data_IF_902832084657
#
_entry.id   IF_902832084657
#
_cell.length_a   1.000
_cell.length_b   1.000
_cell.length_c   1.000
_cell.angle_alpha   90.00
_cell.angle_beta   90.00
_cell.angle_gamma   90.00
#
_symmetry.space_group_name_H-M   'P 1'
#
loop_
_entity.id
_entity.type
_entity.pdbx_description
1 polymer ?
#
# COMPACT_ATOMS: atom_id res chain seq x y z
N UNK A 1 9.13 24.40 5.77
CA UNK A 1 7.53 23.89 5.80
C UNK A 1 8.09 22.97 4.60
N UNK A 2 8.68 21.59 4.20
CA UNK A 2 8.44 20.48 3.35
C UNK A 2 7.45 20.10 3.33
N UNK A 3 5.88 19.82 2.76
CA UNK A 3 5.28 19.41 3.08
C UNK A 3 5.90 17.61 2.30
N UNK A 4 6.18 17.08 3.17
CA UNK A 4 6.25 15.27 2.86
C UNK A 4 5.78 15.08 2.13
N UNK A 5 6.12 15.23 0.59
CA UNK A 5 5.27 14.49 0.00
C UNK A 5 5.48 13.36 -0.04
N UNK A 6 5.28 11.96 0.78
CA UNK A 6 5.50 11.20 0.47
C UNK A 6 4.38 10.80 -0.84
N UNK A 7 5.19 10.91 -1.95
CA UNK A 7 5.13 10.04 -3.19
C UNK A 7 5.52 8.50 -2.55
N UNK A 8 4.43 7.62 -2.64
CA UNK A 8 4.63 6.33 -3.09
C UNK A 8 5.30 6.69 -4.51
N UNK A 9 6.84 6.19 -4.63
CA UNK A 9 7.19 7.05 -5.68
C UNK A 9 7.20 5.63 -6.37
N UNK A 10 6.19 5.19 -7.10
CA UNK A 10 6.00 4.10 -8.18
C UNK A 10 6.40 4.27 -9.69
N UNK A 11 7.48 3.75 -9.56
CA UNK A 11 8.02 3.91 -10.97
C UNK A 11 7.65 3.11 -12.06
N UNK A 12 7.46 3.22 -13.25
CA UNK A 12 6.85 2.03 -14.11
C UNK A 12 7.08 1.03 -14.26
N UNK A 13 8.48 0.76 -13.34
CA UNK A 13 8.80 -0.30 -13.61
C UNK A 13 8.03 -1.48 -12.38
N UNK A 14 8.00 -0.31 -11.17
CA UNK A 14 7.31 -0.74 -9.71
C UNK A 14 6.21 -1.39 -10.52
N UNK A 15 5.24 -0.59 -11.14
CA UNK A 15 3.48 -0.43 -11.30
C UNK A 15 3.55 -1.80 -12.53
N UNK A 16 4.43 -2.17 -13.30
CA UNK A 16 4.14 -3.33 -14.57
C UNK A 16 4.59 -4.28 -13.52
N UNK A 17 5.51 -4.90 -12.69
CA UNK A 17 6.02 -5.65 -12.17
C UNK A 17 5.05 -5.90 -10.84
N UNK A 18 4.07 -5.23 -10.41
CA UNK A 18 3.19 -5.64 -9.18
C UNK A 18 2.02 -6.06 -10.48
N UNK A 19 1.06 -5.27 -11.21
CA UNK A 19 0.42 -5.74 -11.89
C UNK A 19 0.70 -7.26 -12.59
N UNK A 20 1.81 -7.49 -13.00
CA UNK A 20 2.08 -8.96 -13.84
C UNK A 20 2.13 -10.23 -12.33
N UNK A 21 2.83 -9.59 -11.57
CA UNK A 21 3.16 -10.32 -9.91
C UNK A 21 1.29 -11.08 -9.36
N UNK A 22 0.68 -9.70 -9.52
CA UNK A 22 -1.32 -10.02 -9.29
C UNK A 22 -2.14 -10.71 -10.09
N UNK A 23 -1.47 -10.77 -11.42
CA UNK A 23 -1.82 -11.55 -12.33
C UNK A 23 -2.83 -11.23 -13.31
N UNK A 24 -2.74 -9.54 -13.03
CA UNK A 24 -3.56 -8.54 -14.17
C UNK A 24 -3.03 -9.09 -16.34
N UNK A 25 -4.27 -9.16 -16.07
CA UNK A 25 -4.24 -9.87 -18.27
C UNK A 25 -3.37 -8.68 -19.01
N UNK A 26 -2.26 -8.39 -19.52
CA UNK A 26 -2.16 -7.48 -20.08
C UNK A 26 -2.91 -7.14 -21.50
N UNK A 27 -3.22 -7.99 -22.00
CA UNK A 27 -4.47 -8.53 -22.95
C UNK A 27 -5.80 -6.88 -22.67
N UNK A 28 -5.73 -6.69 -21.22
CA UNK A 28 -6.50 -5.75 -20.57
C UNK A 28 -5.99 -4.33 -21.07
N UNK A 29 -4.58 -4.33 -21.22
CA UNK A 29 -4.73 -2.74 -21.56
C UNK A 29 -5.17 -1.79 -21.91
N UNK A 30 -5.86 -1.68 -23.02
CA UNK A 30 -6.65 -0.52 -23.83
C UNK A 30 -7.71 -0.77 -22.81
N UNK A 31 -8.39 -1.47 -22.12
CA UNK A 31 -9.81 -0.97 -21.26
C UNK A 31 -8.92 -0.41 -20.15
N UNK A 32 -8.06 -0.71 -19.49
CA UNK A 32 -7.29 -0.28 -17.96
C UNK A 32 -7.10 1.16 -18.48
N UNK A 33 -6.32 1.60 -19.86
CA UNK A 33 -5.76 2.88 -20.22
C UNK A 33 -7.08 3.98 -19.90
N UNK A 34 -8.05 3.67 -20.68
CA UNK A 34 -9.51 4.15 -20.67
C UNK A 34 -10.35 4.50 -19.22
N UNK A 35 -10.09 3.93 -18.30
CA UNK A 35 -10.26 3.68 -16.82
C UNK A 35 -9.57 4.74 -16.01
N UNK A 36 -8.10 4.65 -16.52
CA UNK A 36 -7.25 5.58 -15.46
C UNK A 36 -7.72 7.22 -16.59
N UNK A 37 -7.98 7.19 -17.57
CA UNK A 37 -8.48 8.71 -18.08
C UNK A 37 -8.19 9.05 -19.00
N UNK A 38 -7.10 7.67 -19.57
CA UNK A 38 -6.36 7.97 -21.26
C UNK A 38 -7.25 7.93 -22.43
N UNK A 39 -7.27 8.89 -23.19
CA UNK A 39 -8.14 9.05 -24.70
C UNK A 39 -8.20 8.28 -25.62
N UNK A 40 -9.58 7.62 -25.99
CA UNK A 40 -9.26 6.27 -26.91
C UNK A 40 -8.29 6.86 -28.08
N UNK A 41 -8.31 8.17 -28.85
CA UNK A 41 -7.41 8.57 -29.48
C UNK A 41 -5.85 8.11 -29.36
N UNK A 42 -5.57 8.61 -28.09
CA UNK A 42 -4.36 8.72 -27.41
C UNK A 42 -3.82 6.64 -27.59
N UNK A 43 -4.82 5.88 -27.05
CA UNK A 43 -5.00 4.57 -27.22
C UNK A 43 -4.64 3.87 -28.47
N UNK A 44 -5.75 4.56 -29.51
CA UNK A 44 -5.28 3.75 -30.85
C UNK A 44 -3.89 4.14 -31.20
N UNK A 45 -3.44 5.27 -30.97
CA UNK A 45 -2.10 6.02 -31.71
C UNK A 45 -1.14 4.70 -30.94
N UNK A 46 -1.05 4.36 -29.62
CA UNK A 46 -0.10 3.21 -29.11
C UNK A 46 -0.62 2.17 -29.20
N UNK A 47 -1.77 1.75 -30.10
CA UNK A 47 -1.97 0.26 -30.61
C UNK A 47 -1.36 0.36 -32.11
N UNK A 48 -1.91 1.36 -32.72
CA UNK A 48 -0.97 1.63 -34.33
C UNK A 48 0.60 1.42 -34.03
N UNK A 49 1.67 1.74 -33.11
CA UNK A 49 2.84 1.91 -33.28
C UNK A 49 3.57 0.64 -32.72
N UNK A 50 2.46 0.17 -31.81
CA UNK A 50 3.19 -1.54 -31.55
C UNK A 50 1.96 -2.63 -31.83
N UNK A 51 1.52 -1.93 -33.08
CA UNK A 51 1.00 -3.92 -33.14
C UNK A 51 1.11 -5.10 -33.42
N UNK A 52 0.39 -5.57 -32.59
CA UNK A 52 0.66 -6.85 -32.05
C UNK A 52 1.28 -7.16 -31.11
N UNK A 53 2.59 -5.81 -30.40
CA UNK A 53 3.03 -6.33 -28.82
C UNK A 53 2.34 -5.74 -27.84
N UNK A 54 1.68 -6.64 -27.21
CA UNK A 54 0.83 -6.53 -26.32
C UNK A 54 1.65 -5.84 -24.39
N UNK A 55 2.61 -5.97 -24.00
CA UNK A 55 3.39 -5.79 -23.36
C UNK A 55 3.78 -4.77 -23.86
N UNK A 56 4.27 -3.97 -24.48
CA UNK A 56 4.90 -2.67 -25.41
C UNK A 56 3.50 -1.92 -25.42
N UNK A 57 2.63 -2.39 -25.53
CA UNK A 57 1.38 -1.38 -25.36
C UNK A 57 0.66 -1.26 -23.99
N UNK A 58 0.92 -1.97 -23.50
CA UNK A 58 1.15 -2.03 -21.20
C UNK A 58 1.71 -0.83 -21.24
N UNK A 59 3.04 -1.27 -21.44
CA UNK A 59 4.40 -0.61 -21.27
C UNK A 59 3.94 0.88 -21.64
N UNK A 60 3.17 1.37 -22.55
CA UNK A 60 3.47 2.85 -23.23
C UNK A 60 2.06 3.31 -22.49
N UNK A 61 0.99 2.55 -22.18
CA UNK A 61 -0.24 2.96 -21.70
C UNK A 61 -0.34 3.89 -20.29
N UNK A 62 0.88 2.69 -19.63
CA UNK A 62 1.11 3.32 -17.95
C UNK A 62 2.12 4.21 -17.99
N UNK A 63 2.57 4.38 -19.35
CA UNK A 63 3.97 5.75 -19.41
C UNK A 63 3.14 6.60 -19.03
N UNK A 64 1.89 6.60 -20.52
CA UNK A 64 1.02 7.62 -20.29
C UNK A 64 0.05 8.30 -19.44
N UNK A 65 -0.16 7.57 -18.55
CA UNK A 65 -0.67 7.42 -17.38
C UNK A 65 0.35 7.94 -16.37
N UNK A 66 1.06 7.65 -16.31
CA UNK A 66 2.71 7.71 -15.16
C UNK A 66 2.77 9.56 -15.44
N UNK A 67 2.88 10.36 -16.73
CA UNK A 67 2.89 11.34 -17.55
C UNK A 67 1.96 12.40 -17.32
N UNK A 68 0.70 11.64 -16.58
CA UNK A 68 -0.67 12.42 -16.27
C UNK A 68 -0.80 12.85 -17.32
N UNK A 69 -1.13 12.28 -18.71
CA UNK A 69 -1.72 12.65 -19.72
C UNK A 69 -3.68 12.94 -19.73
N UNK A 70 -3.50 13.39 -20.84
CA UNK A 70 -5.18 13.37 -20.85
C UNK A 70 -6.13 13.48 -19.79
N UNK A 71 -6.82 12.59 -19.32
CA UNK A 71 -7.93 12.94 -18.24
C UNK A 71 -7.40 12.60 -17.06
N UNK A 72 -6.21 12.02 -16.30
CA UNK A 72 -5.50 11.24 -15.94
C UNK A 72 -5.72 12.01 -14.01
N UNK A 73 -5.70 12.99 -14.63
CA UNK A 73 -6.34 14.18 -13.27
C UNK A 73 -7.38 14.34 -12.91
N UNK A 74 -8.33 14.19 -13.75
CA UNK A 74 -9.95 14.16 -13.25
C UNK A 74 -10.38 12.58 -13.27
N UNK A 75 -9.22 11.87 -13.13
CA UNK A 75 -9.32 10.33 -12.80
C UNK A 75 -8.67 9.77 -11.53
N UNK A 76 -8.48 11.37 -10.68
CA UNK A 76 -7.41 11.39 -9.25
C UNK A 76 -5.79 10.64 -9.42
N UNK A 77 -5.66 10.96 -11.03
CA UNK A 77 -3.78 10.95 -10.69
C UNK A 77 -3.26 10.29 -10.76
N UNK A 78 -1.91 10.28 -11.25
CA UNK A 78 -1.17 9.21 -11.26
C UNK A 78 -0.58 8.59 -9.80
N UNK A 79 -1.77 7.52 -9.32
CA UNK A 79 -0.65 6.71 -8.05
C UNK A 79 -2.00 5.59 -7.98
N UNK A 80 -1.30 4.68 -6.88
CA UNK A 80 -1.93 3.27 -6.60
C UNK A 80 -3.35 3.63 -6.28
N UNK A 81 -3.93 4.35 -5.68
CA UNK A 81 -5.46 4.53 -5.92
C UNK A 81 -6.14 4.36 -6.58
N UNK A 82 -5.63 5.44 -7.82
CA UNK A 82 -6.56 5.38 -9.00
C UNK A 82 -6.57 4.08 -9.75
N UNK A 83 -5.37 3.54 -9.71
CA UNK A 83 -4.96 2.65 -10.14
C UNK A 83 -6.11 0.94 -10.21
N UNK A 84 -6.07 1.06 -8.67
CA UNK A 84 -6.77 0.33 -7.45
C UNK A 84 -8.27 0.58 -8.09
N UNK A 85 -8.42 1.53 -7.94
CA UNK A 85 -10.49 1.73 -8.48
C UNK A 85 -10.82 1.68 -9.80
N UNK A 86 -9.49 2.06 -10.97
CA UNK A 86 -9.44 1.56 -11.96
C UNK A 86 -9.72 0.09 -12.22
N UNK A 87 -9.24 -0.83 -11.68
CA UNK A 87 -8.76 -2.24 -11.52
C UNK A 87 -10.47 -2.50 -10.84
N UNK A 88 -10.98 -2.16 -9.73
CA UNK A 88 -12.22 -2.15 -9.13
C UNK A 88 -13.31 -2.55 -10.52
N UNK A 89 -12.91 -1.13 -10.73
CA UNK A 89 -14.16 -0.51 -12.12
C UNK A 89 -14.19 -1.86 -13.71
N UNK A 90 -13.28 -2.39 -13.89
CA UNK A 90 -12.99 -3.53 -14.57
C UNK A 90 -13.57 -4.46 -13.99
N UNK A 91 -14.03 -4.85 -12.62
CA UNK A 91 -14.27 -6.17 -12.80
C UNK A 91 -13.00 -7.19 -11.77
N UNK A 92 -11.69 -6.30 -11.60
CA UNK A 92 -10.28 -7.13 -11.38
C UNK A 92 -9.82 -6.81 -9.79
N UNK A 93 -11.55 -7.23 -8.81
CA UNK A 93 -10.99 -6.86 -7.68
C UNK A 93 -9.89 -7.80 -7.03
N UNK A 94 -9.81 -8.66 -7.57
CA UNK A 94 -8.57 -9.80 -6.83
C UNK A 94 -7.38 -8.89 -6.95
N UNK A 95 -7.02 -8.16 -8.01
CA UNK A 95 -6.01 -7.26 -8.40
C UNK A 95 -6.11 -6.13 -7.59
N UNK A 96 -7.20 -5.42 -7.37
CA UNK A 96 -7.25 -4.60 -6.59
C UNK A 96 -7.09 -4.37 -5.11
N UNK A 97 -7.30 -5.92 -5.02
CA UNK A 97 -7.14 -6.26 -3.42
C UNK A 97 -5.79 -6.25 -3.30
N UNK A 98 -5.16 -7.03 -3.26
CA UNK A 98 -3.77 -7.07 -3.62
C UNK A 98 -3.06 -6.21 -3.61
N UNK A 99 -3.30 -5.44 -4.54
CA UNK A 99 -2.72 -4.20 -4.99
C UNK A 99 -3.03 -2.82 -3.24
N UNK A 100 -4.19 -3.21 -3.05
CA UNK A 100 -4.47 -2.58 -1.25
C UNK A 100 -3.36 -3.40 -0.20
N UNK A 101 -3.53 -4.15 -0.35
CA UNK A 101 -2.80 -4.76 0.54
C UNK A 101 -1.18 -4.44 0.45
N UNK A 102 -0.41 -4.89 -0.49
CA UNK A 102 0.39 -3.74 -0.95
C UNK A 102 0.88 -2.88 -0.37
N UNK A 103 -0.18 -1.60 -0.54
CA UNK A 103 0.10 -0.66 -0.18
C UNK A 103 0.34 -0.44 1.41
N UNK A 104 -0.44 -1.17 1.96
CA UNK A 104 -0.45 -1.08 3.70
C UNK A 104 0.79 -1.63 4.07
N UNK A 105 1.24 -2.70 3.34
CA UNK A 105 2.59 -3.39 3.90
C UNK A 105 3.85 -2.45 3.72
N UNK A 106 3.28 -1.34 2.76
CA UNK A 106 4.59 -0.39 2.21
C UNK A 106 4.87 0.53 3.16
N UNK A 107 3.51 1.25 3.21
CA UNK A 107 3.02 2.30 4.39
C UNK A 107 4.01 1.93 5.64
N UNK A 108 3.79 0.44 6.39
CA UNK A 108 4.35 0.15 7.26
C UNK A 108 5.66 -0.23 7.49
N UNK A 109 5.95 -0.63 6.35
CA UNK A 109 7.58 -0.90 6.14
C UNK A 109 8.46 0.65 6.13
N UNK A 110 7.97 1.69 5.55
CA UNK A 110 8.32 2.88 5.53
C UNK A 110 8.56 3.58 7.18
N UNK A 111 7.24 3.48 7.87
CA UNK A 111 7.35 3.93 9.42
C UNK A 111 7.98 2.92 10.18
N UNK A 112 8.78 1.77 10.11
CA UNK A 112 9.23 0.89 10.91
C UNK A 112 10.68 1.18 11.20
N UNK A 113 11.21 1.93 10.56
CA UNK A 113 12.55 2.66 11.20
C UNK A 113 12.58 3.53 12.82
N UNK A 114 11.17 4.49 12.60
CA UNK A 114 10.83 5.16 13.11
C UNK A 114 10.35 4.40 14.42
N UNK A 115 9.37 3.36 14.24
CA UNK A 115 8.80 2.49 15.28
C UNK A 115 10.00 1.67 16.05
N UNK A 116 10.72 1.07 15.14
CA UNK A 116 11.30 0.52 16.43
C UNK A 116 12.36 1.28 17.01
N UNK A 117 12.88 2.75 16.82
CA UNK A 117 13.55 3.36 17.67
C UNK A 117 12.69 4.01 18.42
N UNK A 118 11.36 4.91 18.63
CA UNK A 118 10.33 5.09 19.52
C UNK A 118 9.07 4.47 20.28
N UNK A 119 8.86 3.42 19.60
CA UNK A 119 8.09 2.78 20.05
C UNK A 119 8.07 2.21 21.93
N UNK A 120 6.95 3.12 22.57
CA UNK A 120 7.43 3.41 23.97
C UNK A 120 6.26 1.89 24.24
N UNK A 121 6.57 1.05 25.46
CA UNK A 121 5.44 -0.03 25.76
C UNK A 121 5.59 -1.01 25.07
N UNK A 122 6.40 -1.93 24.14
CA UNK A 122 5.50 -3.19 23.39
C UNK A 122 5.06 -4.22 23.90
N UNK A 123 5.28 -4.39 25.10
CA UNK A 123 4.88 -5.45 25.91
C UNK A 123 3.29 -5.08 26.28
N UNK A 124 3.19 -3.86 26.61
CA UNK A 124 1.70 -3.56 26.63
C UNK A 124 1.03 -3.18 25.79
N UNK A 125 1.64 -3.11 24.16
CA UNK A 125 0.51 -2.69 23.26
C UNK A 125 0.86 -3.87 22.42
N UNK A 126 1.17 -4.84 23.08
CA UNK A 126 0.98 -6.31 22.12
C UNK A 126 -0.57 -6.91 22.94
N UNK A 127 -0.26 -6.82 24.56
CA UNK A 127 -1.69 -6.90 24.96
C UNK A 127 -3.03 -6.53 24.38
N UNK A 128 -2.49 -4.87 24.62
CA UNK A 128 -3.77 -4.81 23.57
C UNK A 128 -4.21 -5.11 22.21
N UNK A 129 -3.12 -5.53 21.43
CA UNK A 129 -3.68 -5.95 19.52
C UNK A 129 -3.89 -7.30 20.29
N UNK A 130 -3.82 -7.85 21.54
CA UNK A 130 -4.35 -9.42 21.60
C UNK A 130 -5.61 -9.01 21.97
N UNK A 131 -5.95 -8.45 22.55
CA UNK A 131 -7.37 -7.94 23.11
C UNK A 131 -8.30 -7.56 22.14
N UNK A 132 -7.68 -6.82 20.93
CA UNK A 132 -8.27 -6.63 19.46
C UNK A 132 -8.47 -7.46 18.35
N UNK A 133 -8.04 -8.47 18.92
CA UNK A 133 -8.09 -10.29 18.03
C UNK A 133 -6.92 -9.32 17.06
N UNK A 134 -5.76 -9.23 16.79
CA UNK A 134 -5.54 -8.90 15.86
C UNK A 134 -4.35 -9.53 15.96
N UNK A 135 -3.47 -9.45 17.32
CA UNK A 135 -2.17 -10.49 17.59
C UNK A 135 -2.47 -11.69 18.03
N UNK A 136 -2.07 -13.22 18.11
CA UNK A 136 -1.96 -14.50 18.67
C UNK A 136 -1.46 -14.36 19.62
N UNK A 137 -1.64 -15.49 20.89
CA UNK A 137 -1.16 -15.65 21.71
C UNK A 137 0.84 -15.98 21.87
N UNK A 138 0.84 -16.70 20.61
CA UNK A 138 2.28 -16.81 20.56
C UNK A 138 2.87 -16.10 19.69
N UNK A 139 2.17 -14.93 19.17
CA UNK A 139 2.70 -13.09 19.00
C UNK A 139 3.16 -12.63 20.27
N UNK A 140 2.36 -12.80 20.86
CA UNK A 140 2.23 -11.73 22.30
C UNK A 140 3.61 -12.40 22.97
N UNK A 141 3.28 -13.81 23.54
CA UNK A 141 4.89 -14.77 24.00
C UNK A 141 5.95 -14.56 23.69
N UNK A 142 6.14 -13.92 22.21
CA UNK A 142 7.38 -13.61 21.18
C UNK A 142 8.01 -12.42 22.21
N UNK A 143 7.36 -11.25 22.06
CA UNK A 143 7.18 -10.52 22.64
C UNK A 143 7.91 -9.80 24.16
N UNK A 144 6.84 -10.81 24.96
CA UNK A 144 7.39 -11.03 26.16
C UNK A 144 8.33 -11.26 26.80
N UNK A 145 9.11 -12.69 25.88
CA UNK A 145 10.28 -13.50 25.54
C UNK A 145 11.64 -12.87 25.22
N UNK A 146 11.47 -11.64 24.94
CA UNK A 146 12.78 -11.02 24.23
C UNK A 146 13.18 -9.62 25.33
N UNK A 147 12.30 -9.87 26.66
CA UNK A 147 12.40 -9.18 28.10
C UNK A 147 14.32 -9.62 28.18
N UNK A 148 14.96 -9.03 28.76
CA UNK A 148 14.99 -6.99 29.17
C UNK A 148 14.84 -6.19 28.08
N UNK A 149 15.48 -6.79 26.78
CA UNK A 149 15.71 -6.25 25.52
C UNK A 149 14.68 -5.16 25.17
N UNK A 150 14.75 -3.68 25.42
CA UNK A 150 13.68 -3.26 24.62
C UNK A 150 13.70 -2.97 22.97
N UNK A 151 14.86 -2.81 22.77
CA UNK A 151 15.07 -2.81 20.80
C UNK A 151 14.42 -4.50 20.67
N UNK A 152 14.54 -5.61 20.83
CA UNK A 152 14.36 -6.88 21.10
C UNK A 152 12.81 -6.90 20.99
N UNK A 153 12.38 -6.55 21.68
CA UNK A 153 10.50 -6.19 22.27
C UNK A 153 9.82 -6.02 20.73
N UNK A 154 10.50 -4.65 20.60
CA UNK A 154 10.15 -3.74 19.44
C UNK A 154 9.96 -4.64 18.45
N UNK A 155 11.21 -4.97 18.13
CA UNK A 155 11.58 -5.62 16.77
C UNK A 155 10.48 -7.07 16.78
N UNK A 156 10.23 -7.97 17.65
CA UNK A 156 9.03 -9.38 17.61
C UNK A 156 8.01 -8.39 17.70
N UNK A 157 7.69 -7.19 17.89
CA UNK A 157 6.20 -6.92 18.06
C UNK A 157 5.96 -6.43 16.68
N UNK A 158 6.46 -5.80 16.12
CA UNK A 158 6.65 -5.00 14.77
C UNK A 158 7.04 -6.19 13.50
N UNK A 159 7.62 -7.42 13.66
CA UNK A 159 7.28 -8.07 13.15
C UNK A 159 5.90 -9.28 13.26
N UNK A 160 5.81 -9.11 14.16
CA UNK A 160 3.85 -9.88 14.74
C UNK A 160 3.11 -8.97 14.03
N UNK A 161 2.59 -7.50 14.07
CA UNK A 161 1.82 -6.47 12.89
C UNK A 161 2.32 -7.01 12.01
N UNK A 162 3.69 -6.72 11.23
CA UNK A 162 3.66 -7.26 9.65
C UNK A 162 3.31 -8.37 9.05
N UNK A 163 2.94 -9.67 9.91
CA UNK A 163 2.86 -11.28 9.54
C UNK A 163 0.87 -10.77 9.85
N UNK A 164 0.29 -9.95 10.91
CA UNK A 164 -0.77 -9.95 10.88
C UNK A 164 -1.57 -8.94 9.64
N UNK A 165 -0.74 -7.72 9.24
CA UNK A 165 -1.06 -7.03 8.01
C UNK A 165 -0.95 -8.20 6.85
N UNK A 166 0.15 -8.66 6.66
CA UNK A 166 -0.02 -9.57 5.54
C UNK A 166 -1.20 -10.63 5.52
N UNK A 167 -1.94 -10.82 6.87
CA UNK A 167 -3.21 -11.75 6.86
C UNK A 167 -4.17 -10.74 6.38
N UNK A 168 -4.23 -9.66 7.13
CA UNK A 168 -5.61 -8.77 7.07
C UNK A 168 -5.32 -7.41 7.20
N UNK A 169 -5.65 -6.83 5.83
CA UNK A 169 -5.51 -5.38 5.96
C UNK A 169 -6.08 -4.51 6.88
N UNK A 170 -7.07 -4.94 7.84
CA UNK A 170 -7.80 -3.97 8.57
C UNK A 170 -6.93 -4.17 9.85
N UNK A 171 -5.38 -5.24 9.78
CA UNK A 171 -4.94 -5.08 11.09
C UNK A 171 -3.99 -3.92 10.69
N UNK A 172 -3.55 -3.15 9.94
CA UNK A 172 -2.75 -2.07 10.22
C UNK A 172 -3.73 -0.70 10.87
N UNK A 173 -4.85 -0.83 10.08
CA UNK A 173 -5.81 0.09 11.12
C UNK A 173 -5.98 -0.42 12.72
N UNK A 174 -5.71 -1.26 13.05
CA UNK A 174 -6.21 -1.77 14.19
C UNK A 174 -4.97 -1.40 15.32
N UNK A 175 -3.81 -1.85 14.67
CA UNK A 175 -2.48 -1.39 15.03
C UNK A 175 -2.29 0.02 15.27
N UNK A 176 -2.53 0.96 14.33
CA UNK A 176 -2.74 2.37 14.87
C UNK A 176 -3.58 2.99 15.46
N UNK A 177 -4.80 2.84 15.79
CA UNK A 177 -5.79 3.11 16.19
C UNK A 177 -5.34 2.67 18.08
N UNK A 178 -4.46 1.52 18.40
CA UNK A 178 -4.26 1.08 19.59
C UNK A 178 -2.99 2.36 19.79
N UNK A 179 -2.02 2.46 18.86
CA UNK A 179 -0.93 3.68 19.29
C UNK A 179 -1.52 4.19 19.84
N UNK A 180 -2.62 4.79 18.82
CA UNK A 180 -2.89 6.02 19.04
C UNK A 180 -4.09 6.54 20.53
N UNK A 181 -4.26 5.12 21.13
CA UNK A 181 -4.42 5.16 22.53
C UNK A 181 -3.81 5.45 23.73
N UNK A 182 -2.48 5.14 23.30
CA UNK A 182 -1.52 5.33 24.41
C UNK A 182 -0.42 6.75 23.73
N UNK A 183 -0.50 7.82 24.56
CA UNK A 183 -0.28 9.10 24.65
C UNK A 183 0.57 9.07 24.59
N UNK A 184 2.08 8.45 24.72
CA UNK A 184 3.32 8.67 23.91
C UNK A 184 3.20 7.97 22.38
N UNK A 185 2.64 7.06 22.37
CA UNK A 185 2.97 6.90 20.80
C UNK A 185 1.41 7.41 19.66
N UNK A 186 1.18 8.39 20.49
CA UNK A 186 -0.47 9.31 19.46
C UNK A 186 0.26 9.35 18.56
N UNK A 187 1.16 10.47 18.62
CA UNK A 187 1.97 11.01 16.89
C UNK A 187 2.86 10.06 15.81
N UNK A 188 3.24 8.64 16.51
CA UNK A 188 3.31 7.43 15.47
C UNK A 188 2.23 6.77 14.78
N UNK A 189 1.32 7.09 15.37
CA UNK A 189 -0.40 6.48 15.36
C UNK A 189 -1.09 7.24 13.99
N UNK A 190 -1.03 8.62 14.76
CA UNK A 190 -1.30 9.43 13.86
C UNK A 190 -0.69 9.38 12.35
N UNK A 191 0.46 9.35 12.32
CA UNK A 191 1.62 9.81 11.02
C UNK A 191 1.24 8.46 9.99
N UNK A 192 0.68 7.40 10.70
CA UNK A 192 0.93 5.91 9.85
C UNK A 192 -0.88 6.13 9.56
N UNK A 193 -1.95 6.73 10.06
CA UNK A 193 -3.01 7.20 10.23
C UNK A 193 -3.28 8.05 8.86
N UNK A 194 -2.64 9.00 9.18
CA UNK A 194 -2.01 10.53 7.80
C UNK A 194 -1.99 9.54 6.24
N UNK A 195 -0.79 8.64 6.47
CA UNK A 195 -0.58 8.21 5.21
C UNK A 195 -1.34 7.20 4.61
N UNK A 196 -2.14 6.43 5.36
CA UNK A 196 -3.30 5.17 4.93
C UNK A 196 -4.67 6.25 4.31
N UNK A 197 -4.76 7.32 4.75
CA UNK A 197 -6.21 8.25 4.79
C UNK A 197 -5.64 8.73 2.98
N UNK A 198 -4.15 9.61 3.23
CA UNK A 198 -4.16 9.55 1.90
C UNK A 198 -3.82 8.76 0.50
N UNK A 199 -4.70 7.15 0.93
CA UNK A 199 -4.30 6.04 0.32
C UNK A 199 -5.83 5.96 -0.20
N UNK A 200 -7.12 6.83 1.24
CA UNK A 200 -8.54 6.54 0.64
C UNK A 200 -9.27 7.63 0.68
N UNK A 201 -8.69 8.61 -0.18
CA UNK A 201 -9.17 9.83 -0.56
C UNK A 201 -8.59 10.29 -2.32
#
# INVERSE_FOLDING_TARGET
MATSQICLGVDLVDVLDLLKRFGFPETKWHELGLRLGLRKNTLDVIEAKHRGDVPRCMTECLSQWLGRADNVDSRGGADLNSLSDALRSMNETAVAEKLKHHVLINIFNNHHTVLSQSLCDPVSIAWLLYAERMLTQEAVSRVVSASPSIPNQREALLTAVKEAVQTDPNSLHTFTNVLCTISTNVSLGQAILDDISEYHN
#
